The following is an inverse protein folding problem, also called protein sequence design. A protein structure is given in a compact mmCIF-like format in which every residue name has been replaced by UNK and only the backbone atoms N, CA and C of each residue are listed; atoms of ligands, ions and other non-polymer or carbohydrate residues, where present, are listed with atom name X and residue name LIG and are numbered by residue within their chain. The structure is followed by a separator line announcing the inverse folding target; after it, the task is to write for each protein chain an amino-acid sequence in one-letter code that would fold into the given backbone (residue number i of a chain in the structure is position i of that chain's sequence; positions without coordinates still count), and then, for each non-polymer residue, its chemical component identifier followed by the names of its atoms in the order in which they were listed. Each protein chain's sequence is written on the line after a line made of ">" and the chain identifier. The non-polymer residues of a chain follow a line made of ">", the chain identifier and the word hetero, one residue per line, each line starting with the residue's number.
data_IF_668484795796
#
_entry.id   IF_668484795796
#
_cell.length_a   1.000
_cell.length_b   1.000
_cell.length_c   1.000
_cell.angle_alpha   90.00
_cell.angle_beta   90.00
_cell.angle_gamma   90.00
#
_symmetry.space_group_name_H-M   'P 1'
#
loop_
_entity.id
_entity.type
_entity.pdbx_description
1 polymer ?
#
# COMPACT_ATOMS: atom_id res chain seq x y z
N UNK A 1 -3.62 -12.35 20.16
CA UNK A 1 -2.69 -11.19 20.02
C UNK A 1 -3.81 -10.08 19.06
N UNK A 2 -4.51 -9.31 19.26
CA UNK A 2 -4.94 -8.62 18.78
C UNK A 2 -3.96 -7.54 17.91
N UNK A 3 -3.74 -7.16 16.66
CA UNK A 3 -2.76 -5.97 16.20
C UNK A 3 -4.02 -4.94 16.17
N UNK A 4 -3.66 -3.58 17.48
CA UNK A 4 -4.42 -2.64 17.58
C UNK A 4 -3.58 -1.79 16.04
N UNK A 5 -3.99 -1.99 14.94
CA UNK A 5 -3.69 -1.27 13.85
C UNK A 5 -4.41 0.19 13.32
N UNK A 6 -3.82 1.12 14.42
CA UNK A 6 -5.07 2.14 13.81
C UNK A 6 -4.54 3.13 13.28
N UNK A 7 -4.13 3.01 12.00
CA UNK A 7 -4.07 3.40 11.05
C UNK A 7 -5.03 3.30 9.63
N UNK A 8 -4.86 4.69 8.57
CA UNK A 8 -6.12 4.24 7.87
C UNK A 8 -5.95 3.19 6.91
N UNK A 9 -7.42 2.40 6.70
CA UNK A 9 -7.38 0.94 5.93
C UNK A 9 -6.94 1.82 4.15
N UNK A 10 -6.45 1.60 3.78
CA UNK A 10 -6.22 1.39 2.17
C UNK A 10 -6.21 0.51 1.36
N UNK A 11 -7.24 0.08 0.83
CA UNK A 11 -7.41 -1.62 -0.12
C UNK A 11 -6.74 -0.14 -1.49
N UNK A 12 -6.01 -1.23 -1.91
CA UNK A 12 -4.92 -1.03 -2.84
C UNK A 12 -5.16 -2.31 -4.01
N UNK A 13 -6.01 -2.10 -5.17
CA UNK A 13 -5.99 -3.02 -5.96
C UNK A 13 -4.93 -3.01 -6.77
N UNK A 14 -3.82 -3.90 -7.27
CA UNK A 14 -2.67 -4.30 -8.18
C UNK A 14 -3.31 -3.48 -9.55
N UNK A 15 -1.93 -2.77 -9.45
CA UNK A 15 -1.44 -1.32 -10.78
C UNK A 15 -2.50 -0.49 -10.64
N UNK A 16 -3.41 -0.04 -9.68
CA UNK A 16 -3.76 1.35 -9.24
C UNK A 16 -2.71 2.07 -8.57
N UNK A 17 -2.84 3.23 -9.27
CA UNK A 17 -2.42 4.97 -8.29
C UNK A 17 -3.13 5.08 -7.44
N UNK A 18 -2.44 5.22 -6.19
CA UNK A 18 -2.82 5.44 -4.90
C UNK A 18 -2.24 6.99 -4.48
N UNK A 19 -3.84 8.22 -4.20
CA UNK A 19 -3.18 9.18 -4.39
C UNK A 19 -3.62 9.65 -2.98
N UNK A 20 -2.62 8.82 -2.04
CA UNK A 20 -3.06 10.05 -0.51
C UNK A 20 -3.19 11.09 0.23
N UNK A 21 -2.57 12.12 -0.58
CA UNK A 21 -2.58 13.34 -0.44
C UNK A 21 -3.79 14.21 -1.22
N UNK A 22 -4.45 15.35 -0.57
CA UNK A 22 -5.04 16.42 -1.39
C UNK A 22 -4.61 16.96 -2.59
N UNK A 23 -3.16 16.74 -2.86
CA UNK A 23 -2.62 17.88 -3.14
C UNK A 23 -2.61 17.09 -5.10
N UNK A 24 -3.01 17.33 -5.78
CA UNK A 24 -2.93 16.38 -7.20
C UNK A 24 -1.19 16.14 -7.70
N UNK A 25 -0.54 17.11 -7.84
CA UNK A 25 0.87 16.54 -8.02
C UNK A 25 1.56 16.30 -6.61
N UNK A 26 0.97 16.15 -5.76
CA UNK A 26 1.82 15.13 -4.71
C UNK A 26 2.70 13.96 -5.10
N UNK A 27 2.48 13.57 -4.06
CA UNK A 27 3.76 11.72 -3.93
C UNK A 27 2.39 10.34 -4.41
N UNK A 28 2.73 10.00 -5.37
CA UNK A 28 1.54 8.84 -6.32
C UNK A 28 2.84 7.40 -5.70
N UNK A 29 1.80 6.44 -5.41
CA UNK A 29 2.24 5.18 -4.81
C UNK A 29 1.09 4.27 -5.90
N UNK A 30 2.13 2.93 -6.14
CA UNK A 30 1.89 1.49 -6.90
C UNK A 30 1.68 0.53 -6.21
N UNK A 31 0.65 -0.65 -6.41
CA UNK A 31 0.54 -1.56 -5.66
C UNK A 31 0.85 -2.80 -6.92
N UNK A 32 1.88 -3.77 -6.76
CA UNK A 32 2.04 -4.72 -7.59
C UNK A 32 2.13 -5.82 -6.99
N UNK A 33 2.92 -7.20 -7.66
CA UNK A 33 3.57 -8.31 -7.18
C UNK A 33 2.72 -9.52 -6.09
N UNK A 34 1.10 -8.72 -5.84
CA UNK A 34 0.06 -9.06 -4.95
C UNK A 34 -0.16 -10.72 -4.85
N UNK A 35 0.75 -11.26 -3.98
CA UNK A 35 0.58 -12.84 -3.91
C UNK A 35 0.86 -13.70 -2.85
N UNK A 36 0.55 -14.64 -2.72
CA UNK A 36 1.29 -15.29 -1.26
C UNK A 36 2.03 -16.48 -2.31
N UNK A 37 3.41 -16.34 -1.25
CA UNK A 37 4.58 -16.95 -1.50
C UNK A 37 4.90 -18.16 -0.71
N UNK A 38 4.99 -19.00 -0.48
CA UNK A 38 5.08 -20.15 0.73
C UNK A 38 4.28 -19.39 1.92
N UNK A 39 3.27 -19.89 1.65
CA UNK A 39 2.00 -19.30 2.51
C UNK A 39 2.39 -18.04 3.34
N UNK A 40 3.04 -16.95 2.82
CA UNK A 40 3.85 -15.69 3.34
C UNK A 40 2.81 -14.37 2.45
N UNK A 41 1.76 -13.74 2.86
CA UNK A 41 1.22 -12.23 1.98
C UNK A 41 2.37 -11.89 1.60
N UNK A 42 1.75 -11.07 0.53
CA UNK A 42 3.42 -10.32 0.11
C UNK A 42 2.75 -9.10 -0.81
N UNK A 43 3.14 -7.80 -0.88
CA UNK A 43 2.91 -6.86 -2.33
C UNK A 43 3.93 -6.31 -1.83
N UNK A 44 4.26 -5.41 -3.40
CA UNK A 44 5.20 -4.67 -3.59
C UNK A 44 4.41 -3.38 -3.80
N UNK A 45 5.16 -2.32 -2.83
CA UNK A 45 4.63 -0.96 -3.15
C UNK A 45 5.95 -0.39 -3.53
N UNK A 46 5.80 0.46 -4.77
CA UNK A 46 6.49 1.64 -5.66
C UNK A 46 5.98 2.87 -5.27
N UNK A 47 6.57 3.71 -5.29
CA UNK A 47 6.14 5.55 -5.53
C UNK A 47 7.14 6.37 -4.78
N UNK A 48 6.37 7.26 -4.56
CA UNK A 48 6.96 8.85 -3.77
C UNK A 48 6.97 10.12 -4.37
N UNK A 49 7.65 10.94 -4.61
CA UNK A 49 7.99 12.24 -4.56
C UNK A 49 8.96 12.91 -3.97
N UNK A 50 9.29 14.38 -4.15
CA UNK A 50 10.37 15.21 -4.02
C UNK A 50 11.28 14.72 -2.73
N UNK A 51 10.86 14.25 -2.04
CA UNK A 51 10.79 14.03 -0.18
C UNK A 51 11.55 12.89 -0.21
N UNK A 52 11.23 11.49 -1.45
CA UNK A 52 12.39 10.08 -1.37
C UNK A 52 11.03 9.55 -2.17
N UNK A 53 11.54 8.46 -2.61
CA UNK A 53 11.15 6.93 -3.17
C UNK A 53 10.52 5.75 -2.32
N UNK A 54 9.81 4.90 -2.21
CA UNK A 54 9.53 3.46 -2.02
C UNK A 54 9.58 2.81 -3.55
N UNK A 55 10.35 1.69 -3.37
CA UNK A 55 10.71 0.43 -4.21
C UNK A 55 10.90 -0.79 -3.37
N UNK A 56 9.51 -1.37 -2.24
CA UNK A 56 9.95 -2.29 -1.89
C UNK A 56 8.72 -3.82 -1.50
N UNK A 57 9.08 -4.73 -1.66
CA UNK A 57 8.25 -5.92 -1.43
C UNK A 57 8.29 -5.81 0.34
N UNK A 58 6.58 -5.94 0.77
CA UNK A 58 6.60 -5.98 2.03
C UNK A 58 5.51 -7.41 2.15
N UNK A 59 5.46 -8.37 3.25
CA UNK A 59 5.31 -9.13 3.75
C UNK A 59 4.28 -8.60 4.84
N UNK A 60 2.87 -9.61 5.01
CA UNK A 60 1.82 -9.09 6.01
C UNK A 60 2.37 -9.43 7.43
N UNK A 61 2.00 -7.71 8.28
CA UNK A 61 2.87 -7.19 9.26
C UNK A 61 4.07 -6.14 9.27
N UNK A 62 4.93 -6.00 7.82
CA UNK A 62 6.07 -5.54 7.70
C UNK A 62 5.34 -4.18 7.12
N UNK A 63 6.44 -2.89 8.03
CA UNK A 63 6.23 -1.63 7.61
C UNK A 63 6.88 -0.98 7.06
N UNK A 64 6.61 0.43 5.78
CA UNK A 64 7.81 0.66 5.05
C UNK A 64 7.65 2.45 5.49
N UNK A 65 8.08 3.40 5.62
CA UNK A 65 8.23 4.26 5.69
C UNK A 65 8.49 5.23 4.59
N UNK A 66 7.88 6.47 4.37
CA UNK A 66 8.50 7.52 3.42
C UNK A 66 8.50 8.61 3.81
N UNK A 67 9.96 9.09 3.90
CA UNK A 67 9.55 10.61 4.38
C UNK A 67 8.62 11.24 4.07
N UNK A 68 7.92 12.32 4.98
CA UNK A 68 6.97 13.66 4.73
C UNK A 68 5.78 13.09 4.26
N UNK A 69 5.89 11.92 3.87
CA UNK A 69 4.32 11.52 4.16
C UNK A 69 3.51 10.33 4.82
N UNK A 70 4.34 9.51 5.19
CA UNK A 70 4.06 8.68 6.55
C UNK A 70 4.50 7.03 6.46
N UNK A 71 3.78 6.51 7.25
CA UNK A 71 4.52 4.92 7.40
C UNK A 71 3.25 3.78 6.51
N UNK A 72 3.62 3.03 5.97
CA UNK A 72 2.51 1.85 5.30
C UNK A 72 3.10 0.40 6.16
N UNK A 73 1.81 -0.34 6.47
CA UNK A 73 1.96 -1.64 7.19
C UNK A 73 1.02 -2.31 6.33
N UNK A 74 1.74 -3.54 5.61
CA UNK A 74 0.94 -4.16 4.69
C UNK A 74 0.37 -5.41 5.77
N UNK A 75 -1.27 -5.10 5.72
CA UNK A 75 -2.13 -5.92 6.93
C UNK A 75 -2.77 -7.29 6.59
N UNK A 76 -2.73 -7.28 5.08
CA UNK A 76 -2.98 -8.89 4.15
C UNK A 76 -3.52 -8.65 2.97
N UNK A 77 -3.51 -9.21 2.15
CA UNK A 77 -4.05 -9.18 0.93
C UNK A 77 -5.53 -10.37 0.61
N UNK A 78 -6.03 -9.72 -0.67
CA UNK A 78 -7.19 -10.68 -0.84
C UNK A 78 -6.39 -11.02 -2.60
N UNK A 79 -5.90 -12.08 -2.75
CA UNK A 79 -5.43 -12.42 -3.88
C UNK A 79 -6.97 -13.33 -5.04
N UNK A 80 -6.93 -12.52 -5.83
CA UNK A 80 -8.02 -13.30 -7.28
C UNK A 80 -7.33 -14.52 -7.71
N UNK A 81 -7.84 -15.32 -8.08
CA UNK A 81 -7.31 -16.49 -8.36
C UNK A 81 -7.82 -16.66 -10.04
N UNK A 82 -6.38 -16.36 -10.40
CA UNK A 82 -6.57 -16.53 -12.23
C UNK A 82 -6.18 -17.78 -12.32
N UNK A 83 -6.55 -17.56 -13.71
CA UNK A 83 -6.34 -19.70 -14.73
C UNK A 83 -4.19 -18.97 -15.12
N UNK A 84 -3.95 -20.52 -14.84
CA UNK A 84 -2.45 -20.68 -14.73
C UNK A 84 -1.95 -19.72 -15.96
N UNK A 85 -0.87 -18.84 -15.72
CA UNK A 85 0.43 -18.20 -16.76
C UNK A 85 -0.04 -16.61 -17.17
N UNK A 86 -0.99 -16.15 -15.95
CA UNK A 86 -1.19 -14.51 -16.17
C UNK A 86 -0.23 -14.08 -15.03
N UNK A 87 0.55 -13.15 -15.34
CA UNK A 87 1.53 -12.09 -14.36
C UNK A 87 1.18 -10.97 -14.39
N UNK A 88 0.24 -10.73 -12.69
CA UNK A 88 0.20 -9.30 -12.54
C UNK A 88 -1.94 -9.40 -12.98
N UNK A 89 -2.22 -8.85 -11.92
CA UNK A 89 -3.74 -8.37 -12.58
C UNK A 89 -5.06 -8.50 -11.43
N UNK A 90 -5.01 -7.84 -10.63
CA UNK A 90 -6.71 -7.86 -9.59
C UNK A 90 -6.66 -8.47 -7.94
N UNK A 91 -5.20 -8.40 -7.54
CA UNK A 91 -5.02 -8.99 -5.90
C UNK A 91 -5.15 -7.71 -5.73
N UNK A 92 -5.73 -7.30 -4.37
CA UNK A 92 -5.78 -6.43 -3.40
C UNK A 92 -4.64 -6.48 -2.56
N UNK A 93 -4.24 -5.45 -1.93
CA UNK A 93 -3.35 -5.70 -0.73
C UNK A 93 -3.99 -4.27 0.04
N UNK A 94 -4.06 -4.39 1.48
CA UNK A 94 -4.81 -3.61 2.16
C UNK A 94 -3.63 -3.23 3.30
N UNK A 95 -3.34 -1.82 3.15
CA UNK A 95 -2.25 -1.07 3.82
C UNK A 95 -3.05 -0.44 5.50
N UNK A 96 -2.60 -0.54 6.25
CA UNK A 96 -2.68 0.40 7.18
C UNK A 96 -1.83 2.10 6.86
N UNK A 97 -2.34 3.03 7.07
CA UNK A 97 -1.56 3.98 6.47
C UNK A 97 -1.66 4.76 8.11
N UNK A 98 -0.27 5.19 7.93
CA UNK A 98 -0.02 6.33 9.15
C UNK A 98 -0.08 7.62 8.68
N UNK A 99 -0.35 8.30 8.79
CA UNK A 99 0.15 9.72 8.19
C UNK A 99 1.54 10.10 8.92
N UNK A 100 2.26 10.98 7.91
CA UNK A 100 3.71 11.89 8.79
C UNK A 100 2.83 12.97 9.34
N UNK A 101 3.78 13.73 10.29
CA UNK A 101 3.00 15.14 10.75
C UNK A 101 3.52 15.86 9.49
N UNK A 102 2.11 17.03 9.71
CA UNK A 102 2.11 17.99 8.45
C UNK A 102 1.64 17.05 6.75
N UNK A 103 1.50 15.60 6.93
CA UNK A 103 1.03 15.47 5.76
C UNK A 103 -0.88 15.81 5.72
N UNK A 104 -1.14 16.46 4.72
CA UNK A 104 -2.64 16.69 4.63
C UNK A 104 -3.07 15.19 3.57
N UNK A 105 -3.77 14.67 4.25
CA UNK A 105 -4.43 13.29 3.73
C UNK A 105 -5.89 13.62 2.87
N UNK A 106 -5.91 13.12 1.23
CA UNK A 106 -6.91 12.92 0.46
C UNK A 106 -8.30 13.06 1.40
N UNK A 107 -9.34 13.98 1.84
CA UNK A 107 -10.43 13.51 2.79
C UNK A 107 -11.51 12.66 2.25
N UNK A 108 -11.11 12.24 0.87
CA UNK A 108 -11.89 10.82 0.25
C UNK A 108 -11.41 10.07 0.49
N UNK A 109 -10.45 9.50 1.51
CA UNK A 109 -9.87 8.38 2.13
C UNK A 109 -10.00 8.52 3.42
N UNK A 110 -10.79 9.37 4.18
CA UNK A 110 -11.48 9.35 5.53
C UNK A 110 -13.05 8.49 5.82
N UNK A 111 -13.54 8.70 4.90
CA UNK A 111 -14.96 8.40 4.53
C UNK A 111 -15.63 6.86 4.27
#
# INVERSE_FOLDING_TARGET
>A
MSHNNSGILIPAQEMTVLHLGDDPDGPRFTVSGVRVEDGVQKAHLRGGGRTGRIKRTLQAGESVNHPGVGTFTLVHIRVQVRAPGRTGGGGIATFAFDPAPGFTINPALLT
#
